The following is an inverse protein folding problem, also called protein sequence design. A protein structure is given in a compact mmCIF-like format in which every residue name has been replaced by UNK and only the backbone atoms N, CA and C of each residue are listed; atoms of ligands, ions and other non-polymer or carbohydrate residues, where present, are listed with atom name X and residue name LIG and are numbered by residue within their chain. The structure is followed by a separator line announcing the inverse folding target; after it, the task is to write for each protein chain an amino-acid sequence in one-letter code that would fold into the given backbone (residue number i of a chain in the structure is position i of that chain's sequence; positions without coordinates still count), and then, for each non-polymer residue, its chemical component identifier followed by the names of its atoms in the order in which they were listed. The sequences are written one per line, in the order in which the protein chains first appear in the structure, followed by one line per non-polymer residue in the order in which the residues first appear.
data_IF_058531454018
#
_entry.id   IF_058531454018
#
_cell.length_a   1.000
_cell.length_b   1.000
_cell.length_c   1.000
_cell.angle_alpha   90.00
_cell.angle_beta   90.00
_cell.angle_gamma   90.00
#
_symmetry.space_group_name_H-M   'P 1'
#
loop_
_entity.id
_entity.type
_entity.pdbx_description
1 polymer ?
#
# COMPACT_ATOMS: atom_id res chain seq x y z
N UNK A 1 19.95 -4.95 15.08
CA UNK A 1 20.91 -4.10 13.94
C UNK A 1 21.02 -2.36 13.39
N UNK A 2 21.29 -1.91 14.04
CA UNK A 2 21.12 -0.66 13.26
C UNK A 2 21.43 -0.26 12.07
N UNK A 3 21.26 -0.68 10.96
CA UNK A 3 21.79 -0.47 9.41
C UNK A 3 22.22 0.94 9.43
N UNK A 4 23.39 1.38 9.32
CA UNK A 4 24.05 2.72 8.75
C UNK A 4 23.14 2.92 7.46
N UNK A 5 22.67 3.99 7.79
CA UNK A 5 21.66 4.54 6.81
C UNK A 5 23.32 5.00 5.40
N UNK A 6 22.74 4.23 4.29
CA UNK A 6 24.02 4.69 3.83
C UNK A 6 23.66 6.47 3.17
N UNK A 7 24.49 7.53 3.33
CA UNK A 7 24.35 8.54 2.95
C UNK A 7 24.08 8.58 1.48
N UNK A 8 22.77 8.69 0.92
CA UNK A 8 22.52 8.64 -0.58
C UNK A 8 22.94 9.67 -1.07
N UNK A 9 23.99 9.24 -2.07
CA UNK A 9 24.63 10.37 -3.05
C UNK A 9 23.60 10.63 -4.26
N UNK A 10 22.49 11.58 -4.17
CA UNK A 10 21.98 11.88 -5.06
C UNK A 10 22.63 13.37 -5.38
N UNK A 11 22.76 12.97 -6.94
CA UNK A 11 23.57 14.10 -7.41
C UNK A 11 22.83 14.94 -8.66
N UNK A 12 22.14 16.56 -7.74
CA UNK A 12 21.17 16.69 -8.84
C UNK A 12 21.73 17.20 -10.18
N UNK A 13 21.09 17.19 -11.41
CA UNK A 13 21.13 17.52 -12.80
C UNK A 13 20.53 18.67 -12.85
N UNK A 14 18.90 18.85 -12.64
CA UNK A 14 18.37 19.90 -12.75
C UNK A 14 17.15 20.03 -12.03
N UNK A 15 16.77 21.06 -11.55
CA UNK A 15 15.55 21.29 -10.24
C UNK A 15 14.50 22.53 -11.24
N UNK A 16 13.19 22.44 -11.21
CA UNK A 16 12.54 23.33 -10.92
C UNK A 16 11.22 23.76 -10.09
N UNK A 17 10.98 24.76 -9.95
CA UNK A 17 9.72 25.25 -8.73
C UNK A 17 8.39 26.16 -9.68
N UNK A 18 7.00 25.27 -9.34
CA UNK A 18 6.01 26.35 -9.73
C UNK A 18 5.31 26.04 -8.58
N UNK A 19 4.65 27.49 -8.89
CA UNK A 19 3.83 27.72 -7.65
C UNK A 19 2.35 28.14 -7.68
N UNK A 20 1.47 26.70 -7.58
CA UNK A 20 0.40 26.44 -7.92
C UNK A 20 -0.88 27.10 -7.29
N UNK A 21 -1.85 28.00 -7.73
CA UNK A 21 -2.53 28.52 -6.78
C UNK A 21 -4.28 28.12 -7.69
N UNK A 22 -4.60 27.35 -6.62
CA UNK A 22 -6.40 26.73 -7.18
C UNK A 22 -7.06 27.96 -7.26
N UNK A 23 -7.02 28.93 -6.46
CA UNK A 23 -8.20 29.72 -6.44
C UNK A 23 -7.85 30.69 -7.38
N UNK A 24 -7.15 30.91 -7.80
CA UNK A 24 -6.71 31.75 -8.98
C UNK A 24 -6.67 31.56 -10.22
N UNK A 25 -6.36 29.71 -10.23
CA UNK A 25 -6.32 29.36 -11.57
C UNK A 25 -4.58 29.59 -12.21
N UNK A 26 -3.70 30.06 -11.08
CA UNK A 26 -2.27 30.38 -12.07
C UNK A 26 -1.38 29.18 -11.81
N UNK A 27 -0.68 29.27 -12.16
CA UNK A 27 0.77 28.42 -12.60
C UNK A 27 1.93 28.66 -12.91
N UNK A 28 2.86 29.85 -11.42
CA UNK A 28 3.79 30.43 -12.22
C UNK A 28 5.05 30.00 -11.48
N UNK A 29 5.92 29.85 -12.94
CA UNK A 29 7.37 28.94 -12.37
C UNK A 29 8.16 30.28 -11.59
N UNK A 30 9.08 29.34 -10.33
CA UNK A 30 9.97 30.85 -9.81
C UNK A 30 11.20 29.56 -9.71
N UNK A 31 11.99 31.28 -10.30
CA UNK A 31 13.41 31.25 -10.04
C UNK A 31 14.38 30.78 -8.90
N UNK A 32 14.75 29.60 -8.57
CA UNK A 32 15.31 28.62 -7.55
C UNK A 32 16.36 29.86 -7.21
N UNK A 33 16.47 30.78 -6.23
CA UNK A 33 17.96 31.17 -6.35
C UNK A 33 18.76 30.50 -5.14
N UNK A 34 19.40 29.54 -5.28
CA UNK A 34 20.21 28.32 -4.68
C UNK A 34 21.50 28.28 -4.90
N UNK A 35 22.06 28.14 -3.54
CA UNK A 35 23.25 27.83 -3.12
C UNK A 35 23.05 26.38 -3.23
N UNK A 36 23.68 25.32 -4.41
CA UNK A 36 23.13 23.98 -4.40
C UNK A 36 23.12 23.10 -3.43
N UNK A 37 24.03 23.69 -2.18
CA UNK A 37 23.86 22.71 -1.22
C UNK A 37 22.60 22.71 -0.24
N UNK A 38 21.90 23.53 0.27
CA UNK A 38 20.72 23.52 1.13
C UNK A 38 19.44 22.63 0.31
N UNK A 39 19.26 22.62 -1.06
CA UNK A 39 18.43 21.95 -2.14
C UNK A 39 19.42 20.38 -2.16
N UNK A 40 20.26 20.02 -2.56
CA UNK A 40 21.01 18.66 -2.37
C UNK A 40 20.31 18.34 -0.55
N UNK A 41 20.56 18.97 0.18
CA UNK A 41 20.64 18.63 1.53
C UNK A 41 18.96 18.62 1.70
N UNK A 42 17.89 19.17 1.40
CA UNK A 42 16.59 19.00 1.02
C UNK A 42 16.47 17.62 0.27
N UNK A 43 16.41 17.82 -0.84
CA UNK A 43 16.84 16.22 -1.71
C UNK A 43 16.84 15.16 -0.73
N UNK A 44 17.97 15.49 -0.30
CA UNK A 44 18.66 13.71 0.82
C UNK A 44 17.39 13.59 1.31
N UNK A 45 17.41 14.46 2.44
CA UNK A 45 16.02 14.38 3.51
C UNK A 45 15.15 13.87 2.81
N UNK A 46 14.14 14.19 2.18
CA UNK A 46 13.05 13.76 1.10
C UNK A 46 13.18 12.41 0.76
N UNK A 47 14.32 11.76 -0.01
CA UNK A 47 14.83 10.50 -0.21
C UNK A 47 14.83 9.54 0.74
N UNK A 48 15.59 9.94 1.97
CA UNK A 48 15.84 8.94 2.74
C UNK A 48 14.13 8.68 3.62
N UNK A 49 13.30 9.53 3.55
CA UNK A 49 12.21 9.78 3.64
C UNK A 49 11.28 8.32 3.00
N UNK A 50 11.10 9.09 1.57
CA UNK A 50 10.58 7.86 0.99
C UNK A 50 10.96 6.74 0.38
N UNK A 51 12.61 6.13 1.11
CA UNK A 51 13.13 4.69 1.32
C UNK A 51 12.73 4.08 2.37
N UNK A 52 12.69 5.55 3.50
CA UNK A 52 12.56 4.90 4.75
C UNK A 52 11.32 4.02 5.35
N UNK A 53 10.06 4.26 4.53
CA UNK A 53 8.84 3.53 4.51
C UNK A 53 8.39 2.22 3.68
N UNK A 54 8.50 1.02 4.40
CA UNK A 54 8.39 -0.19 3.81
C UNK A 54 6.86 -0.32 2.90
N UNK A 55 6.14 1.09 3.14
CA UNK A 55 4.64 0.69 2.36
C UNK A 55 5.36 1.40 0.83
N UNK A 56 5.12 0.51 0.02
CA UNK A 56 5.51 0.50 -0.89
C UNK A 56 4.08 -0.41 -2.04
N UNK A 57 3.33 0.23 -2.80
CA UNK A 57 2.35 0.09 -4.08
C UNK A 57 3.07 0.48 -4.93
N UNK A 58 2.96 -0.74 -6.13
CA UNK A 58 4.20 -0.38 -7.25
C UNK A 58 3.29 -0.06 -8.55
N UNK A 59 3.28 0.91 -9.24
CA UNK A 59 2.79 1.75 -10.33
C UNK A 59 3.36 1.29 -11.24
N UNK A 60 2.88 1.75 -12.55
CA UNK A 60 3.49 1.30 -13.44
C UNK A 60 2.71 2.64 -15.01
N UNK A 61 2.81 3.40 -16.17
CA UNK A 61 2.21 4.00 -16.86
C UNK A 61 0.74 3.28 -17.78
N UNK A 62 0.54 3.64 -17.18
CA UNK A 62 -1.39 3.44 -18.34
C UNK A 62 -1.18 3.08 -19.08
N UNK A 63 -0.40 4.19 -19.98
CA UNK A 63 0.33 4.12 -21.36
C UNK A 63 1.32 4.55 -21.63
N UNK A 64 2.25 4.30 -22.67
CA UNK A 64 3.72 5.13 -22.81
C UNK A 64 3.56 6.29 -23.31
N UNK A 65 2.22 6.53 -24.21
CA UNK A 65 2.20 7.92 -24.52
C UNK A 65 1.07 9.09 -23.97
N UNK A 66 0.84 8.74 -22.44
CA UNK A 66 0.38 9.73 -21.63
C UNK A 66 1.18 10.64 -21.77
N UNK A 67 0.84 12.53 -20.71
CA UNK A 67 1.11 13.28 -21.11
C UNK A 67 2.23 13.29 -19.84
N UNK A 68 1.97 12.52 -19.07
CA UNK A 68 3.15 12.08 -17.93
C UNK A 68 4.61 11.72 -18.52
N UNK A 69 3.96 10.22 -19.50
CA UNK A 69 4.95 9.50 -20.19
C UNK A 69 5.79 10.35 -20.89
N UNK A 70 5.05 11.27 -21.61
CA UNK A 70 5.68 12.12 -23.03
C UNK A 70 6.76 13.02 -21.54
N UNK A 71 6.08 13.71 -20.79
CA UNK A 71 7.08 15.01 -19.80
C UNK A 71 8.23 14.10 -19.39
N UNK A 72 8.59 12.98 -18.64
CA UNK A 72 9.33 12.16 -18.56
C UNK A 72 10.32 11.73 -19.63
N UNK A 73 9.83 11.34 -20.89
CA UNK A 73 11.12 11.10 -22.15
C UNK A 73 11.59 12.32 -22.50
N UNK A 74 11.06 13.76 -22.49
CA UNK A 74 11.64 14.68 -22.54
C UNK A 74 12.62 15.35 -21.59
N UNK A 75 12.46 14.86 -20.12
CA UNK A 75 13.20 15.53 -19.56
C UNK A 75 14.85 14.12 -19.30
N UNK A 76 14.22 12.54 -19.34
CA UNK A 76 15.46 12.38 -20.08
C UNK A 76 16.29 12.28 -21.07
N UNK A 77 15.28 12.38 -22.46
CA UNK A 77 16.55 13.05 -23.72
C UNK A 77 16.78 14.41 -23.20
N UNK A 78 16.46 15.26 -22.63
CA UNK A 78 17.13 16.92 -21.85
C UNK A 78 17.82 16.55 -21.04
N UNK A 79 17.54 16.07 -20.57
CA UNK A 79 18.31 16.45 -19.30
C UNK A 79 18.35 17.23 -18.32
N UNK A 80 17.70 18.05 -18.38
CA UNK A 80 17.04 19.62 -18.22
C UNK A 80 15.67 19.74 -18.25
N UNK A 81 15.31 20.04 -17.05
CA UNK A 81 13.54 20.48 -16.63
C UNK A 81 13.51 22.06 -17.12
N UNK A 82 14.30 22.67 -17.15
CA UNK A 82 14.40 23.93 -17.04
C UNK A 82 14.06 24.63 -18.80
N UNK A 83 14.84 24.08 -19.44
CA UNK A 83 14.65 24.06 -21.24
C UNK A 83 13.30 23.31 -21.70
N UNK A 84 13.20 22.45 -21.15
CA UNK A 84 12.39 21.16 -21.18
C UNK A 84 10.44 22.06 -21.32
N UNK A 85 9.96 22.17 -21.68
CA UNK A 85 8.50 22.96 -21.82
C UNK A 85 7.55 21.65 -20.92
N UNK A 86 7.97 20.98 -21.17
CA UNK A 86 7.06 19.78 -20.82
C UNK A 86 7.06 19.95 -19.09
N UNK A 87 8.04 20.54 -18.82
CA UNK A 87 8.27 20.96 -17.19
C UNK A 87 6.83 22.04 -16.75
N UNK A 88 6.77 22.68 -17.67
CA UNK A 88 5.37 23.49 -17.60
C UNK A 88 4.44 23.30 -17.41
N UNK A 89 4.07 22.63 -18.56
CA UNK A 89 3.23 21.63 -18.97
C UNK A 89 2.49 20.30 -17.57
N UNK A 90 3.17 19.89 -16.99
CA UNK A 90 2.97 19.07 -16.13
C UNK A 90 2.63 19.94 -14.65
N UNK A 91 3.20 20.77 -14.61
CA UNK A 91 3.02 21.52 -13.33
C UNK A 91 1.03 22.25 -13.90
N UNK A 92 1.20 22.63 -15.41
CA UNK A 92 -0.45 22.86 -15.44
C UNK A 92 -1.41 22.02 -15.26
N UNK A 93 -1.08 20.57 -15.48
CA UNK A 93 -1.59 19.70 -15.78
C UNK A 93 -2.33 19.25 -14.20
N UNK A 94 -1.03 19.39 -13.16
CA UNK A 94 -0.92 19.36 -11.65
C UNK A 94 -2.58 20.08 -11.68
N UNK A 95 -2.32 21.57 -11.54
CA UNK A 95 -3.06 22.75 -11.33
C UNK A 95 -4.40 22.24 -12.03
N UNK A 96 -4.98 21.81 -12.82
CA UNK A 96 -6.02 21.60 -13.76
C UNK A 96 -6.70 20.31 -12.92
N UNK A 97 -6.15 19.28 -12.36
CA UNK A 97 -6.65 18.26 -11.72
C UNK A 97 -6.80 18.66 -10.01
N UNK A 98 -6.00 19.21 -9.67
CA UNK A 98 -6.64 19.92 -8.46
C UNK A 98 -7.69 20.75 -8.54
N UNK A 99 -8.12 21.52 -9.58
CA UNK A 99 -8.67 22.63 -9.84
C UNK A 99 -10.36 21.93 -10.15
N UNK A 100 -9.78 20.96 -10.62
CA UNK A 100 -11.58 19.70 -11.09
C UNK A 100 -11.78 19.14 -10.30
N UNK A 101 -10.57 18.60 -9.17
CA UNK A 101 -10.98 17.54 -7.88
C UNK A 101 -11.48 18.98 -6.99
N UNK A 102 -11.15 19.60 -6.37
CA UNK A 102 -11.85 20.56 -5.82
C UNK A 102 -12.91 21.23 -6.07
N UNK A 103 -13.18 21.54 -7.17
CA UNK A 103 -15.33 21.35 -7.95
C UNK A 103 -15.88 20.37 -7.35
N UNK A 104 -15.60 19.07 -7.48
CA UNK A 104 -16.46 17.82 -7.76
C UNK A 104 -16.03 17.62 -5.96
N UNK A 105 -15.22 17.62 -5.12
CA UNK A 105 -15.22 16.99 -3.99
C UNK A 105 -15.30 18.16 -2.73
N UNK A 106 -14.89 19.36 -3.60
CA UNK A 106 -14.02 20.52 -2.44
C UNK A 106 -15.24 20.52 -1.04
N UNK A 107 -16.78 20.56 -1.56
CA UNK A 107 -17.93 20.69 -0.73
C UNK A 107 -17.76 19.55 0.82
N UNK A 108 -17.11 18.57 0.71
CA UNK A 108 -16.89 17.57 1.29
C UNK A 108 -15.82 17.95 2.74
N UNK A 109 -15.54 19.43 2.13
CA UNK A 109 -14.31 19.70 3.86
C UNK A 109 -15.66 20.30 4.59
N UNK A 110 -15.52 19.38 5.44
CA UNK A 110 -16.12 20.98 7.19
C UNK A 110 -15.55 21.71 7.59
N UNK A 111 -14.50 21.94 6.97
CA UNK A 111 -13.78 23.14 7.74
C UNK A 111 -14.25 24.57 6.59
N UNK A 112 -14.80 24.29 5.42
CA UNK A 112 -15.46 25.04 4.33
C UNK A 112 -14.30 25.95 3.91
N UNK A 113 -12.76 25.44 3.87
CA UNK A 113 -11.96 25.98 3.19
C UNK A 113 -11.36 25.35 1.94
N UNK A 114 -11.62 24.24 1.69
CA UNK A 114 -11.64 23.58 0.75
C UNK A 114 -10.52 21.85 0.84
N UNK A 115 -10.52 21.02 0.03
CA UNK A 115 -9.91 19.77 0.00
C UNK A 115 -8.77 19.60 -0.33
N UNK A 116 -8.50 20.77 -1.05
CA UNK A 116 -6.74 20.85 -1.69
C UNK A 116 -6.47 22.15 -1.30
N UNK A 117 -5.11 22.05 -0.42
CA UNK A 117 -4.26 23.66 -0.39
C UNK A 117 -3.54 24.06 -1.43
N UNK A 118 -3.23 25.32 -1.73
CA UNK A 118 -2.42 26.19 -2.33
C UNK A 118 -0.93 25.31 -1.96
N UNK A 119 0.01 26.07 -3.26
CA UNK A 119 1.42 24.63 -3.09
C UNK A 119 2.40 24.91 -4.03
N UNK A 120 3.17 24.32 -3.54
CA UNK A 120 4.29 24.25 -4.89
C UNK A 120 4.60 23.10 -5.46
N UNK A 121 4.81 22.92 -7.03
CA UNK A 121 5.04 21.61 -7.42
C UNK A 121 6.96 21.48 -7.80
N UNK A 122 7.68 20.93 -7.01
CA UNK A 122 9.11 20.65 -7.11
C UNK A 122 9.36 19.49 -7.88
N UNK A 123 10.02 19.81 -8.64
CA UNK A 123 10.34 18.54 -9.59
C UNK A 123 12.24 18.74 -9.55
N UNK A 124 12.46 17.95 -9.24
CA UNK A 124 14.08 17.17 -9.37
C UNK A 124 14.12 16.13 -11.10
N UNK A 125 15.57 16.23 -11.66
CA UNK A 125 16.50 15.08 -12.33
C UNK A 125 17.54 14.98 -11.37
N UNK A 126 17.53 14.01 -10.97
CA UNK A 126 19.14 13.04 -10.62
C UNK A 126 19.82 11.96 -10.44
N UNK A 127 21.08 11.94 -10.15
CA UNK A 127 21.56 10.64 -10.21
C UNK A 127 21.90 9.78 -9.06
N UNK A 128 21.30 8.72 -8.73
CA UNK A 128 21.34 8.07 -7.96
C UNK A 128 22.18 6.67 -8.45
N UNK A 129 22.95 6.16 -7.36
CA UNK A 129 23.66 4.72 -7.87
C UNK A 129 23.74 4.65 -9.61
N UNK A 130 24.18 6.18 -10.27
CA UNK A 130 24.79 5.70 -11.45
C UNK A 130 23.00 5.58 -12.74
N UNK A 131 22.17 5.74 -11.90
CA UNK A 131 21.02 5.91 -12.61
C UNK A 131 19.89 7.12 -12.51
N UNK A 132 19.74 7.58 -13.53
CA UNK A 132 19.08 8.43 -13.89
C UNK A 132 17.53 8.43 -13.19
N UNK A 133 17.15 9.52 -12.18
CA UNK A 133 16.15 9.61 -11.62
C UNK A 133 15.01 10.87 -11.61
N UNK A 134 14.08 10.77 -11.89
CA UNK A 134 12.94 11.82 -11.61
C UNK A 134 12.24 11.63 -10.54
N UNK A 135 12.24 12.81 -9.80
CA UNK A 135 11.30 13.21 -8.16
C UNK A 135 10.28 14.58 -8.38
N UNK A 136 8.70 14.39 -8.75
CA UNK A 136 8.38 15.35 -8.95
C UNK A 136 7.96 15.53 -7.47
N UNK A 137 7.08 16.23 -6.63
CA UNK A 137 6.96 16.70 -4.90
C UNK A 137 6.00 17.81 -5.15
N UNK A 138 4.63 17.31 -4.74
CA UNK A 138 3.72 18.20 -4.61
C UNK A 138 3.54 18.65 -2.61
N UNK A 139 4.31 19.93 -2.44
CA UNK A 139 4.54 20.03 -1.36
C UNK A 139 3.10 21.33 -0.88
N UNK A 140 2.49 21.08 0.08
CA UNK A 140 1.81 22.19 0.89
C UNK A 140 2.62 23.27 1.54
N UNK A 141 1.75 24.40 1.08
CA UNK A 141 2.67 25.67 1.80
C UNK A 141 2.69 26.05 3.23
N UNK A 142 3.27 26.44 4.03
CA UNK A 142 3.37 26.60 5.41
C UNK A 142 3.22 28.06 5.55
N UNK A 143 2.15 28.54 6.10
CA UNK A 143 2.05 30.13 6.29
C UNK A 143 3.09 30.26 8.06
N UNK A 144 3.98 31.30 7.60
CA UNK A 144 4.81 31.43 9.04
C UNK A 144 4.97 33.19 9.19
N UNK A 145 5.42 33.65 10.11
CA UNK A 145 5.99 35.15 10.54
C UNK A 145 7.37 35.31 10.30
N UNK A 146 8.20 35.45 9.26
CA UNK A 146 9.78 35.93 9.36
C UNK A 146 10.01 36.98 10.13
N UNK A 147 10.61 36.81 10.63
CA UNK A 147 11.66 37.21 12.50
C UNK A 147 12.26 38.64 11.99
N UNK A 148 12.36 38.74 10.66
CA UNK A 148 13.29 39.60 10.16
C UNK A 148 12.18 40.82 9.86
N UNK A 149 10.58 40.66 9.11
CA UNK A 149 10.20 42.23 8.76
C UNK A 149 8.97 41.90 9.13
N UNK A 150 8.65 40.51 9.96
CA UNK A 150 7.38 40.41 10.34
C UNK A 150 6.10 40.77 9.47
N UNK A 151 6.35 40.05 8.20
CA UNK A 151 5.39 39.67 7.15
C UNK A 151 5.02 38.42 7.34
N UNK A 152 3.94 38.13 6.72
CA UNK A 152 3.69 36.54 6.49
C UNK A 152 4.12 36.05 5.69
N UNK A 153 4.60 35.11 5.48
CA UNK A 153 5.81 34.43 4.22
C UNK A 153 5.09 32.85 4.02
N UNK A 154 5.07 32.68 2.56
CA UNK A 154 4.96 31.09 2.65
C UNK A 154 5.77 30.81 1.80
N UNK A 155 6.33 29.29 2.02
CA UNK A 155 7.31 28.62 2.14
C UNK A 155 7.25 27.37 2.39
N UNK A 156 8.36 26.45 2.30
CA UNK A 156 8.27 25.00 2.61
C UNK A 156 9.01 24.49 3.47
N UNK A 157 8.18 23.93 3.99
CA UNK A 157 8.29 23.80 5.53
C UNK A 157 9.61 22.50 5.89
N UNK A 158 10.40 22.62 6.75
CA UNK A 158 11.54 21.48 6.97
C UNK A 158 10.82 20.43 7.85
N UNK A 159 9.42 20.64 8.76
CA UNK A 159 9.04 19.50 9.51
C UNK A 159 7.74 19.53 9.45
N UNK A 160 7.08 18.18 10.11
CA UNK A 160 5.77 17.90 9.65
C UNK A 160 5.11 18.42 8.03
N UNK A 161 5.99 18.26 7.27
CA UNK A 161 5.72 18.11 5.68
C UNK A 161 4.76 17.72 5.35
N UNK A 162 3.19 17.92 4.89
CA UNK A 162 2.17 17.12 4.01
C UNK A 162 2.81 17.52 2.42
N UNK A 163 2.69 16.20 1.83
CA UNK A 163 3.49 16.26 0.59
C UNK A 163 2.98 14.39 -0.23
N UNK A 164 3.07 15.03 -1.66
CA UNK A 164 2.54 13.92 -2.30
C UNK A 164 3.92 13.88 -3.23
N UNK A 165 4.55 12.79 -3.70
CA UNK A 165 5.77 12.45 -4.40
C UNK A 165 5.87 11.23 -5.21
N UNK A 166 6.00 11.60 -6.36
CA UNK A 166 6.49 10.03 -7.53
C UNK A 166 7.77 10.23 -7.81
N UNK A 167 8.61 8.86 -7.45
CA UNK A 167 9.80 8.95 -8.15
C UNK A 167 9.98 7.96 -9.01
N UNK A 168 10.35 8.45 -10.08
CA UNK A 168 10.30 7.16 -11.47
C UNK A 168 12.12 7.38 -11.63
N UNK A 169 11.84 5.69 -12.11
CA UNK A 169 13.61 5.66 -12.46
C UNK A 169 13.94 4.66 -13.76
N UNK A 170 14.63 5.44 -14.72
CA UNK A 170 14.91 4.38 -15.57
C UNK A 170 16.34 3.81 -16.11
N UNK A 171 16.20 3.23 -16.92
CA UNK A 171 17.41 2.54 -17.22
C UNK A 171 18.45 3.37 -17.91
N UNK A 172 19.61 2.92 -18.73
CA UNK A 172 20.31 3.63 -19.27
C UNK A 172 19.39 4.52 -20.54
N UNK A 173 18.75 3.74 -21.21
CA UNK A 173 17.91 3.85 -22.56
C UNK A 173 16.64 4.46 -22.33
N UNK A 174 15.97 5.47 -21.16
CA UNK A 174 15.82 5.93 -20.64
C UNK A 174 13.80 4.85 -20.95
N UNK A 175 13.88 3.64 -20.58
CA UNK A 175 12.92 2.93 -20.60
C UNK A 175 12.81 3.38 -18.41
N UNK A 176 11.59 3.02 -18.61
CA UNK A 176 10.73 3.35 -17.20
C UNK A 176 11.15 1.90 -16.82
N UNK A 177 11.62 1.63 -15.33
CA UNK A 177 11.92 0.44 -14.83
C UNK A 177 11.00 0.21 -13.24
N UNK A 178 11.01 1.69 -12.56
CA UNK A 178 10.35 1.68 -10.77
C UNK A 178 9.30 3.19 -10.87
N UNK A 179 8.49 2.81 -10.54
CA UNK A 179 7.35 4.34 -10.12
C UNK A 179 6.75 4.02 -8.24
N UNK A 180 7.55 5.01 -8.00
CA UNK A 180 7.18 5.12 -6.40
C UNK A 180 6.20 6.36 -6.19
N UNK A 181 5.20 5.63 -5.63
CA UNK A 181 4.23 7.27 -5.16
C UNK A 181 4.15 7.24 -3.59
N UNK A 182 4.52 8.17 -3.19
CA UNK A 182 4.55 8.68 -1.63
C UNK A 182 3.44 9.54 -1.73
N UNK A 183 2.80 9.41 -0.68
CA UNK A 183 1.82 10.64 0.20
C UNK A 183 2.25 10.74 1.71
N UNK A 184 1.72 12.14 2.42
CA UNK A 184 2.17 11.66 3.70
C UNK A 184 0.90 11.00 4.50
N UNK A 185 -0.09 11.00 3.87
CA UNK A 185 -1.41 10.49 4.12
C UNK A 185 -1.48 9.29 4.05
N UNK A 186 -1.88 7.97 4.73
CA UNK A 186 -1.81 6.68 4.38
C UNK A 186 -1.97 6.03 3.46
N UNK A 187 -3.14 6.74 2.37
CA UNK A 187 -3.73 5.93 0.93
C UNK A 187 -3.17 6.99 -0.07
N UNK A 188 -2.42 7.02 -0.56
CA UNK A 188 -2.35 7.44 -1.99
C UNK A 188 -3.32 8.19 -2.61
N UNK A 189 -3.49 9.49 -2.60
CA UNK A 189 -4.55 9.90 -3.11
C UNK A 189 -4.80 9.86 -4.33
N UNK A 190 -6.04 9.32 -4.78
CA UNK A 190 -6.22 8.81 -6.35
C UNK A 190 -5.80 9.88 -7.36
N UNK A 191 -6.32 11.33 -7.11
CA UNK A 191 -6.47 12.18 -8.36
C UNK A 191 -5.11 12.50 -8.93
N UNK A 192 -3.54 12.20 -7.73
CA UNK A 192 -2.64 12.35 -7.89
C UNK A 192 -1.89 11.39 -8.76
N UNK A 193 -1.86 9.85 -8.10
CA UNK A 193 -1.32 8.74 -8.96
C UNK A 193 -2.05 8.81 -10.06
N UNK A 194 -3.32 8.79 -10.06
CA UNK A 194 -4.36 8.01 -11.54
C UNK A 194 -4.26 9.04 -12.01
N UNK A 195 -4.69 10.21 -12.04
CA UNK A 195 -5.11 11.50 -13.07
C UNK A 195 -3.91 12.43 -13.23
N UNK A 196 -3.20 12.71 -12.41
CA UNK A 196 -1.83 13.53 -12.71
C UNK A 196 -0.80 13.00 -12.85
N UNK A 197 -0.38 11.74 -12.64
CA UNK A 197 0.59 11.08 -13.08
C UNK A 197 0.19 9.76 -14.25
N UNK A 198 -1.39 9.40 -14.49
CA UNK A 198 -1.61 9.13 -15.45
C UNK A 198 -0.96 6.98 -15.02
N UNK A 199 -0.72 6.77 -13.88
CA UNK A 199 -0.34 5.70 -13.49
C UNK A 199 -1.61 4.66 -13.20
N UNK A 200 -1.15 3.34 -13.45
CA UNK A 200 -1.94 1.83 -12.55
C UNK A 200 -1.59 1.53 -11.98
N UNK A 201 -2.14 0.61 -11.08
CA UNK A 201 -1.32 -0.33 -10.13
C UNK A 201 -0.94 -1.18 -10.53
N UNK A 202 0.24 -1.50 -10.35
CA UNK A 202 1.08 -3.09 -11.39
C UNK A 202 0.09 -4.10 -10.65
N UNK A 203 -0.14 -4.79 -9.52
CA UNK A 203 -1.28 -5.32 -8.84
C UNK A 203 -2.37 -4.55 -8.17
N UNK A 204 -3.65 -5.62 -8.46
CA UNK A 204 -4.88 -5.05 -8.03
C UNK A 204 -4.77 -5.25 -6.07
N UNK A 205 -5.77 -4.94 -6.02
CA UNK A 205 -6.10 -4.72 -4.27
C UNK A 205 -6.06 -6.57 -4.04
N UNK A 206 -7.21 -6.86 -4.84
CA UNK A 206 -7.62 -8.71 -4.85
C UNK A 206 -5.99 -9.46 -4.69
N UNK A 207 -5.18 -9.32 -6.13
CA UNK A 207 -4.24 -9.78 -6.51
C UNK A 207 -3.47 -9.68 -4.98
N UNK A 208 -3.20 -8.57 -4.49
CA UNK A 208 -2.23 -8.73 -3.54
C UNK A 208 -3.09 -9.30 -2.32
N UNK A 209 -3.92 -9.20 -2.12
CA UNK A 209 -4.75 -9.88 -0.89
C UNK A 209 -4.76 -11.17 -0.92
N UNK A 210 -4.85 -11.82 -2.32
CA UNK A 210 -4.81 -13.31 -2.25
C UNK A 210 -3.78 -13.84 -2.46
N UNK A 211 -2.44 -12.84 -2.71
CA UNK A 211 -1.29 -13.21 -2.92
C UNK A 211 -0.72 -13.25 -1.46
N UNK A 212 -0.92 -12.27 -0.85
CA UNK A 212 -0.33 -12.16 0.43
C UNK A 212 -0.41 -13.17 1.29
N UNK A 213 -1.80 -13.34 1.80
CA UNK A 213 -2.81 -14.37 2.42
C UNK A 213 -1.95 -15.47 2.59
N UNK A 214 -1.87 -16.35 1.27
CA UNK A 214 -1.24 -17.64 0.83
C UNK A 214 -0.12 -17.88 1.11
N UNK A 215 0.75 -16.84 0.86
CA UNK A 215 2.23 -16.71 1.20
C UNK A 215 2.40 -16.78 2.66
N UNK A 216 1.79 -16.06 3.84
CA UNK A 216 1.79 -16.09 5.16
C UNK A 216 1.29 -17.41 5.83
N UNK A 217 0.40 -17.56 5.22
CA UNK A 217 -0.58 -18.97 5.94
C UNK A 217 0.25 -20.28 5.11
N UNK A 218 1.36 -20.15 3.94
CA UNK A 218 2.20 -21.20 3.42
C UNK A 218 3.48 -21.42 4.93
N UNK A 219 4.29 -20.00 5.13
CA UNK A 219 5.10 -19.88 5.84
C UNK A 219 4.78 -20.46 7.39
N UNK A 220 3.51 -20.33 7.48
CA UNK A 220 2.97 -21.08 9.28
C UNK A 220 3.09 -22.42 9.09
N UNK A 221 2.85 -22.92 7.87
CA UNK A 221 2.97 -24.76 7.47
C UNK A 221 4.03 -25.22 8.28
N UNK A 222 5.47 -24.37 8.84
CA UNK A 222 6.62 -24.87 9.65
C UNK A 222 6.12 -25.05 11.06
N UNK A 223 4.91 -23.74 11.91
CA UNK A 223 4.64 -23.47 12.92
C UNK A 223 3.79 -24.89 13.51
N UNK A 224 2.77 -25.28 11.97
CA UNK A 224 1.89 -26.92 12.70
C UNK A 224 2.53 -27.88 12.83
N UNK A 225 4.40 -28.11 12.63
CA UNK A 225 5.06 -29.12 13.24
C UNK A 225 5.77 -29.03 14.56
N UNK A 226 5.55 -27.79 14.26
CA UNK A 226 6.02 -27.42 15.69
C UNK A 226 4.96 -27.41 17.00
N UNK A 227 4.09 -26.07 16.77
CA UNK A 227 2.90 -26.34 17.51
C UNK A 227 1.92 -26.21 17.02
N UNK A 228 0.85 -27.10 16.65
CA UNK A 228 -0.39 -27.25 16.01
C UNK A 228 -1.70 -26.29 16.71
N UNK A 229 -1.13 -25.76 18.11
CA UNK A 229 -2.15 -24.84 18.79
C UNK A 229 -1.68 -23.41 18.35
N UNK A 230 -0.54 -23.01 18.42
CA UNK A 230 -0.08 -21.91 17.85
C UNK A 230 -0.02 -21.45 16.39
N UNK A 231 -0.07 -22.49 15.68
CA UNK A 231 -0.38 -22.52 14.05
C UNK A 231 -2.00 -22.25 14.17
N UNK A 232 -2.65 -22.55 14.89
CA UNK A 232 -4.35 -22.30 14.83
C UNK A 232 -4.71 -21.14 15.08
N UNK A 233 -4.16 -20.12 16.26
CA UNK A 233 -4.62 -19.25 16.29
C UNK A 233 -3.31 -18.13 15.69
N UNK A 234 -2.63 -18.27 15.10
CA UNK A 234 -1.35 -17.08 14.30
C UNK A 234 -2.71 -17.65 12.90
N UNK A 235 -3.08 -18.55 12.49
CA UNK A 235 -3.72 -18.30 11.14
C UNK A 235 -4.84 -17.47 11.59
N UNK A 236 -5.84 -18.54 12.10
CA UNK A 236 -6.96 -17.79 12.73
C UNK A 236 -7.11 -16.07 12.57
N UNK A 237 -6.04 -15.90 13.41
CA UNK A 237 -6.23 -13.98 13.13
C UNK A 237 -5.16 -13.44 12.16
N UNK A 238 -4.16 -14.42 11.07
CA UNK A 238 -4.34 -14.30 10.26
C UNK A 238 -5.28 -13.91 8.95
N UNK A 239 -6.12 -15.04 9.07
CA UNK A 239 -7.40 -14.82 8.14
C UNK A 239 -8.74 -13.73 8.45
N UNK A 240 -8.61 -13.79 10.27
CA UNK A 240 -9.09 -12.47 10.86
C UNK A 240 -8.58 -11.16 10.17
N UNK A 241 -7.61 -11.03 10.12
CA UNK A 241 -6.94 -9.49 9.75
C UNK A 241 -7.50 -9.53 8.03
N UNK A 242 -7.28 -10.74 7.17
CA UNK A 242 -7.72 -10.07 5.71
C UNK A 242 -8.83 -10.34 5.46
N UNK A 243 -9.59 -10.88 6.15
CA UNK A 243 -11.07 -10.78 5.73
C UNK A 243 -11.85 -9.39 6.30
N UNK A 244 -10.98 -8.33 6.36
CA UNK A 244 -11.39 -6.86 6.70
C UNK A 244 -11.47 -6.14 5.29
N UNK A 245 -12.24 -4.93 5.44
CA UNK A 245 -12.03 -3.69 4.47
C UNK A 245 -10.97 -2.76 4.11
N UNK A 246 -10.23 -2.52 5.17
CA UNK A 246 -9.39 -1.40 5.23
C UNK A 246 -8.19 -1.46 4.46
N UNK A 247 -7.35 -0.64 4.71
CA UNK A 247 -6.00 -0.35 4.23
C UNK A 247 -5.35 -1.34 5.14
N UNK A 248 -4.25 -2.65 4.65
CA UNK A 248 -3.09 -3.36 5.48
C UNK A 248 -2.14 -2.45 5.02
N UNK A 249 -1.66 -1.94 6.05
CA UNK A 249 0.06 -1.84 6.30
C UNK A 249 0.82 -3.42 6.81
N UNK A 250 1.76 -4.23 5.70
CA UNK A 250 1.73 -5.28 5.90
C UNK A 250 2.72 -5.45 7.07
N UNK A 251 3.83 -4.80 7.12
CA UNK A 251 4.85 -4.83 8.25
C UNK A 251 3.67 -4.88 9.76
N UNK A 252 3.31 -3.66 10.10
CA UNK A 252 2.30 -3.29 10.98
C UNK A 252 1.62 -4.53 10.89
N UNK A 253 0.89 -5.43 10.57
CA UNK A 253 0.17 -6.82 10.27
C UNK A 253 1.15 -7.44 10.98
N UNK A 254 2.28 -7.43 10.12
CA UNK A 254 3.43 -8.78 10.95
C UNK A 254 3.80 -8.44 12.67
N UNK A 255 4.25 -7.28 12.94
CA UNK A 255 4.45 -6.75 14.36
C UNK A 255 2.94 -6.95 15.07
N UNK A 256 2.17 -6.40 14.70
CA UNK A 256 0.70 -7.05 15.74
C UNK A 256 -0.12 -8.35 15.75
N UNK A 257 0.44 -8.75 14.65
CA UNK A 257 -0.26 -10.58 14.61
C UNK A 257 1.02 -11.74 15.07
N UNK A 258 2.30 -11.17 14.79
CA UNK A 258 3.36 -12.36 15.03
C UNK A 258 4.06 -11.76 16.06
N UNK A 259 5.10 -10.55 15.80
CA UNK A 259 5.87 -9.87 16.55
C UNK A 259 5.72 -9.66 18.08
N UNK A 260 4.59 -9.24 18.31
CA UNK A 260 3.67 -9.68 19.91
C UNK A 260 3.35 -9.89 20.55
N UNK A 261 3.24 -11.71 19.50
CA UNK A 261 2.43 -12.64 20.05
C UNK A 261 3.45 -13.55 20.89
N UNK A 262 2.88 -13.59 21.90
CA UNK A 262 3.35 -14.75 23.02
C UNK A 262 2.94 -16.09 22.93
N UNK A 263 3.99 -17.19 22.29
CA UNK A 263 3.99 -18.23 21.73
C UNK A 263 3.75 -19.52 23.35
N UNK A 264 2.85 -20.52 23.19
CA UNK A 264 2.31 -21.44 23.78
C UNK A 264 3.57 -22.23 24.15
N UNK A 265 4.21 -22.60 23.03
CA UNK A 265 4.81 -23.50 22.46
C UNK A 265 6.58 -23.12 22.89
N UNK A 266 7.64 -23.63 23.83
CA UNK A 266 8.81 -22.93 23.99
C UNK A 266 9.64 -23.04 22.54
N UNK A 267 9.58 -23.90 21.77
CA UNK A 267 10.36 -24.01 20.61
C UNK A 267 9.62 -22.74 19.61
N UNK A 268 8.48 -22.87 19.29
CA UNK A 268 8.16 -21.28 18.97
C UNK A 268 8.28 -20.06 19.31
N UNK A 269 8.41 -20.36 20.30
CA UNK A 269 9.16 -18.90 21.18
C UNK A 269 10.68 -18.57 20.72
N UNK A 270 11.20 -19.49 20.53
CA UNK A 270 12.62 -19.85 19.86
C UNK A 270 12.84 -19.08 18.44
N UNK A 271 11.88 -19.76 17.61
CA UNK A 271 12.09 -19.69 16.26
C UNK A 271 11.40 -18.33 15.98
N UNK A 272 10.30 -17.43 16.41
CA UNK A 272 9.88 -16.17 16.48
C UNK A 272 10.49 -15.27 15.77
N UNK A 273 11.79 -14.52 16.29
CA UNK A 273 12.19 -14.09 15.41
C UNK A 273 12.36 -14.01 14.29
N UNK A 274 12.99 -15.12 14.14
CA UNK A 274 13.32 -16.37 12.23
C UNK A 274 11.80 -16.15 11.63
N UNK A 275 10.85 -16.19 12.00
CA UNK A 275 9.67 -16.50 11.73
C UNK A 275 9.07 -14.97 10.89
N UNK A 276 9.43 -14.07 12.07
CA UNK A 276 9.27 -12.62 12.18
C UNK A 276 9.68 -12.23 10.96
N UNK A 277 11.15 -12.57 11.06
CA UNK A 277 11.89 -11.77 9.78
C UNK A 277 11.98 -12.37 8.47
N UNK A 278 11.64 -13.83 8.41
CA UNK A 278 11.03 -14.23 7.05
C UNK A 278 9.78 -13.69 6.47
N UNK A 279 8.93 -13.53 7.45
CA UNK A 279 7.48 -12.88 6.85
C UNK A 279 7.84 -11.25 6.41
N UNK A 280 8.43 -10.52 7.05
CA UNK A 280 8.66 -8.84 6.70
C UNK A 280 9.12 -9.14 5.49
N UNK A 281 10.02 -10.25 4.87
CA UNK A 281 10.86 -10.31 3.42
C UNK A 281 10.05 -10.75 2.46
N UNK A 282 8.51 -11.53 3.03
CA UNK A 282 7.93 -11.96 1.85
C UNK A 282 7.40 -10.54 0.51
N UNK A 283 7.10 -9.60 0.88
CA UNK A 283 6.20 -8.81 0.13
C UNK A 283 7.09 -8.59 -1.39
N UNK A 284 8.67 -8.14 -1.24
CA UNK A 284 9.83 -8.22 -2.22
C UNK A 284 10.01 -9.60 -2.62
N UNK A 285 9.90 -11.29 -2.01
CA UNK A 285 10.45 -12.46 -2.18
C UNK A 285 8.68 -12.61 -2.96
N UNK A 286 7.92 -12.54 -2.82
CA UNK A 286 6.79 -13.41 -3.37
C UNK A 286 5.74 -12.20 -4.03
N UNK A 287 6.44 -10.82 -4.60
CA UNK A 287 6.25 -9.82 -5.31
C UNK A 287 4.09 -9.66 -5.11
N UNK A 288 4.51 -9.15 -3.74
CA UNK A 288 2.84 -7.94 -3.32
C UNK A 288 3.59 -6.70 -2.73
N UNK A 289 2.51 -6.13 -2.74
CA UNK A 289 2.63 -4.56 -2.28
C UNK A 289 2.68 -4.30 -0.81
N UNK A 290 4.08 -3.49 -0.07
CA UNK A 290 3.89 -3.49 1.33
C UNK A 290 2.27 -3.04 1.66
N UNK A 291 1.80 -2.48 1.20
CA UNK A 291 0.53 -1.40 1.02
C UNK A 291 -0.80 -1.16 0.18
N UNK A 292 -1.91 -1.90 0.70
CA UNK A 292 -3.02 -2.25 -0.29
C UNK A 292 -4.32 -2.78 0.40
N UNK A 293 -5.46 -2.26 0.13
CA UNK A 293 -6.46 -2.04 0.35
C UNK A 293 -7.10 -3.58 0.50
N UNK A 294 -7.33 -4.68 1.27
CA UNK A 294 -8.14 -5.40 2.04
C UNK A 294 -9.08 -6.10 0.95
N UNK A 295 -9.22 -7.27 0.09
CA UNK A 295 -10.63 -7.48 -0.62
C UNK A 295 -11.05 -9.09 0.04
N UNK A 296 -11.92 -8.99 0.84
CA UNK A 296 -12.31 -10.60 1.63
C UNK A 296 -12.26 -11.16 0.77
N UNK A 297 -13.15 -10.97 -0.54
CA UNK A 297 -13.98 -12.25 -1.30
C UNK A 297 -12.27 -12.75 -1.90
N UNK A 298 -11.42 -12.20 -2.03
CA UNK A 298 -10.04 -12.71 -3.05
C UNK A 298 -9.15 -13.64 -1.26
N UNK A 299 -10.04 -13.68 -0.27
CA UNK A 299 -9.11 -14.57 0.61
C UNK A 299 -9.22 -16.22 0.77
N UNK A 300 -8.42 -16.93 0.00
CA UNK A 300 -8.65 -18.24 -0.23
C UNK A 300 -9.78 -18.71 0.45
N UNK A 301 -11.14 -19.36 0.78
CA UNK A 301 -11.25 -20.00 1.54
C UNK A 301 -10.94 -21.79 1.12
N UNK A 302 -10.51 -22.04 2.39
CA UNK A 302 -10.20 -23.73 2.17
C UNK A 302 -11.34 -24.91 2.41
N UNK A 303 -12.18 -25.43 1.75
CA UNK A 303 -12.49 -26.47 2.01
C UNK A 303 -12.05 -27.47 2.70
N UNK A 304 -12.68 -27.96 4.02
CA UNK A 304 -12.56 -28.81 4.85
C UNK A 304 -12.67 -29.95 4.34
N UNK A 305 -12.16 -31.05 4.79
CA UNK A 305 -12.99 -32.38 4.22
C UNK A 305 -12.69 -33.15 5.12
N UNK A 306 -13.44 -33.93 6.50
CA UNK A 306 -13.95 -35.03 7.30
C UNK A 306 -14.29 -36.08 6.12
N UNK A 307 -13.65 -36.92 6.51
CA UNK A 307 -14.02 -38.24 6.32
C UNK A 307 -15.05 -39.07 7.20
N UNK A 308 -15.75 -39.51 6.81
CA UNK A 308 -17.33 -39.86 8.31
C UNK A 308 -17.34 -41.23 7.87
N UNK A 309 -17.61 -41.87 7.00
CA UNK A 309 -16.90 -43.52 6.24
C UNK A 309 -15.78 -43.82 5.39
N UNK A 310 -16.15 -44.55 5.18
CA UNK A 310 -15.05 -45.59 3.81
C UNK A 310 -15.31 -45.10 2.84
N UNK A 311 -16.67 -44.49 2.12
CA UNK A 311 -17.29 -44.62 1.39
C UNK A 311 -17.93 -43.02 1.03
N UNK A 312 -17.89 -42.23 2.31
CA UNK A 312 -18.42 -40.88 2.66
C UNK A 312 -17.44 -39.56 3.04
N UNK A 313 -17.64 -38.61 2.48
CA UNK A 313 -16.88 -37.49 3.33
C UNK A 313 -17.40 -36.52 3.42
N UNK A 314 -17.67 -35.43 4.36
CA UNK A 314 -18.54 -33.99 4.19
C UNK A 314 -17.06 -33.13 3.92
N UNK A 315 -17.33 -32.31 2.90
CA UNK A 315 -16.60 -31.05 2.42
C UNK A 315 -17.52 -29.77 3.09
N UNK A 316 -16.76 -28.80 3.47
CA UNK A 316 -17.20 -27.68 4.45
C UNK A 316 -16.37 -26.37 3.91
N UNK A 317 -16.46 -25.09 3.65
CA UNK A 317 -15.76 -24.10 4.04
C UNK A 317 -14.90 -23.79 5.19
N UNK A 318 -13.91 -23.68 5.04
CA UNK A 318 -13.35 -22.83 6.91
C UNK A 318 -13.69 -21.70 6.95
N UNK A 319 -13.93 -21.37 8.73
CA UNK A 319 -14.42 -20.53 9.74
C UNK A 319 -16.02 -20.24 9.30
N UNK A 320 -16.68 -21.26 9.08
CA UNK A 320 -18.02 -21.24 9.35
C UNK A 320 -18.37 -20.77 10.17
N UNK A 321 -19.21 -19.57 10.62
CA UNK A 321 -19.78 -18.82 12.08
C UNK A 321 -20.51 -20.05 12.60
N UNK A 322 -20.30 -20.22 13.80
CA UNK A 322 -21.41 -20.94 14.76
C UNK A 322 -21.48 -22.31 14.11
N UNK A 323 -20.27 -22.65 13.41
CA UNK A 323 -20.17 -24.31 13.08
C UNK A 323 -20.48 -25.37 14.08
N UNK A 324 -20.39 -25.37 15.25
CA UNK A 324 -21.17 -26.26 16.34
C UNK A 324 -22.61 -26.33 16.28
N UNK A 325 -23.43 -25.19 15.91
CA UNK A 325 -24.65 -25.11 15.59
C UNK A 325 -25.16 -25.44 14.04
N UNK A 326 -24.22 -25.78 13.28
CA UNK A 326 -24.72 -26.28 11.69
C UNK A 326 -24.16 -27.84 11.27
N UNK A 327 -22.89 -27.92 12.19
CA UNK A 327 -22.41 -29.72 12.08
C UNK A 327 -22.01 -29.84 13.53
N UNK A 328 -22.51 -30.71 13.97
CA UNK A 328 -22.30 -31.64 15.55
C UNK A 328 -22.36 -33.27 15.02
N UNK A 329 -21.57 -33.91 16.10
CA UNK A 329 -22.34 -35.41 16.24
C UNK A 329 -23.17 -35.42 17.62
N UNK A 330 -23.88 -36.54 17.10
CA UNK A 330 -24.72 -36.90 17.83
C UNK A 330 -24.67 -38.94 17.65
N UNK A 331 -26.06 -39.31 18.70
CA UNK A 331 -26.14 -41.07 18.70
C UNK A 331 -27.53 -41.21 18.75
N UNK A 332 -27.64 -42.18 17.41
CA UNK A 332 -29.60 -42.42 17.09
C UNK A 332 -30.04 -43.02 18.85
N UNK A 333 -31.24 -43.43 18.99
CA UNK A 333 -31.52 -44.18 20.01
C UNK A 333 -31.52 -45.41 20.18
N UNK A 334 -30.57 -46.31 18.90
CA UNK A 334 -29.87 -47.87 18.99
C UNK A 334 -28.32 -47.54 19.19
N UNK A 335 -28.18 -46.21 19.94
CA UNK A 335 -26.68 -46.03 20.00
C UNK A 335 -25.71 -45.67 18.64
N UNK A 336 -26.61 -45.58 17.62
CA UNK A 336 -25.15 -45.23 16.53
C UNK A 336 -24.65 -44.11 16.43
N UNK A 337 -23.85 -43.37 16.09
CA UNK A 337 -22.75 -42.49 15.91
C UNK A 337 -23.45 -42.05 14.84
N UNK A 338 -24.04 -41.06 14.12
CA UNK A 338 -23.76 -39.83 13.36
C UNK A 338 -23.69 -38.39 13.13
N UNK A 339 -23.07 -38.25 12.04
CA UNK A 339 -23.28 -36.72 11.72
C UNK A 339 -23.98 -36.19 11.51
N UNK A 340 -24.42 -35.02 12.13
CA UNK A 340 -25.37 -34.33 11.71
C UNK A 340 -25.29 -32.83 11.36
N UNK A 341 -26.01 -32.74 10.23
CA UNK A 341 -25.47 -31.74 9.21
C UNK A 341 -26.57 -30.51 8.93
N UNK A 342 -27.11 -29.49 9.47
CA UNK A 342 -28.36 -28.23 9.00
C UNK A 342 -28.33 -28.43 7.74
N UNK A 343 -29.51 -28.50 7.58
CA UNK A 343 -29.56 -29.11 5.80
C UNK A 343 -30.90 -28.67 5.08
N UNK A 344 -30.72 -26.93 5.10
CA UNK A 344 -32.38 -26.33 4.92
C UNK A 344 -32.33 -26.43 3.63
N UNK A 345 -31.72 -26.89 2.68
CA UNK A 345 -31.53 -26.84 1.05
C UNK A 345 -31.68 -28.13 0.35
N UNK A 346 -31.77 -29.07 1.17
CA UNK A 346 -32.01 -30.30 0.30
C UNK A 346 -33.01 -31.51 1.47
N UNK A 347 -33.85 -30.88 2.30
CA UNK A 347 -35.41 -30.97 1.92
C UNK A 347 -36.01 -31.93 0.77
N UNK A 348 -35.97 -33.29 0.91
CA UNK A 348 -36.82 -33.83 -0.29
C UNK A 348 -35.84 -34.61 -1.65
N UNK A 349 -34.47 -34.60 -1.08
CA UNK A 349 -33.19 -35.76 -2.03
C UNK A 349 -32.91 -36.29 -0.94
N UNK A 350 -33.43 -36.38 0.27
CA UNK A 350 -32.91 -38.08 1.23
C UNK A 350 -34.01 -38.37 1.82
N UNK A 351 -33.94 -39.27 2.19
CA UNK A 351 -35.22 -40.24 2.94
C UNK A 351 -35.21 -39.64 4.25
N UNK A 352 -36.34 -38.61 5.15
CA UNK A 352 -36.03 -38.07 6.38
C UNK A 352 -36.24 -39.63 7.26
N UNK A 353 -35.74 -39.25 8.34
CA UNK A 353 -36.04 -40.82 9.38
C UNK A 353 -35.69 -39.86 11.12
N UNK A 354 -36.95 -39.67 11.06
CA UNK A 354 -37.27 -39.12 12.07
C UNK A 354 -36.65 -39.49 13.58
N UNK A 355 -36.10 -38.38 14.77
CA UNK A 355 -35.94 -39.24 15.74
C UNK A 355 -37.05 -39.85 16.62
N UNK A 356 -37.30 -40.72 17.26
CA UNK A 356 -38.19 -41.17 17.68
C UNK A 356 -37.88 -41.23 19.10
N UNK A 357 -38.15 -39.42 19.99
CA UNK A 357 -37.97 -39.60 21.15
C UNK A 357 -39.14 -40.14 22.11
N UNK A 358 -38.76 -41.50 22.54
CA UNK A 358 -39.79 -41.76 23.66
C UNK A 358 -39.02 -41.84 24.58
#
# INVERSE_FOLDING_TARGET
MNGIASVLEAKILSTSLHHLDIETETCNSVAIPVDKADLEAYLSALLLEIHGRPQNRLYTLASPTTEFATSLNAFFGSKDLVTAPETQTLAERLLRIEVNTEERYGHLDRSGKGLLNKGSFLQFLYVDGGSLSYLGVKIEHQRFIDETDLKQKIGLGESNKIYKACKVSMDAQGKLEQVFVFDTHSRPSTYWWKEVLELQQLRSDALNTETAVKWVVKTLGKVKSVSPVDYTILRNATIAAFKQTETLNFDDFVTKTFASYAPLSTTLAEELPNLVTTLRSLPEKRKFDGQFTLVPSAVPFRRQTIKVSDQISVAYDEDIPDLPDKIWYSKTPAGQSVLVLDAPNVAGIFTEKPWDLK
#
